data_IF_171824523090
#
_entry.id   IF_171824523090
#
_cell.length_a   1.000
_cell.length_b   1.000
_cell.length_c   1.000
_cell.angle_alpha   90.00
_cell.angle_beta   90.00
_cell.angle_gamma   90.00
#
_symmetry.space_group_name_H-M   'P 1'
#
loop_
_entity.id
_entity.type
_entity.pdbx_description
1 polymer ?
#
# COMPACT_ATOMS: atom_id res chain seq x y z
N UNK A 1 -0.84 -0.22 24.59
CA UNK A 1 0.13 -0.31 24.40
C UNK A 1 0.94 -0.41 25.65
N UNK A 2 1.80 -0.87 26.19
CA UNK A 2 2.54 -1.03 27.21
C UNK A 2 4.04 -0.04 27.33
N UNK A 3 3.67 0.64 28.21
CA UNK A 3 5.00 1.58 28.49
C UNK A 3 5.91 1.09 29.04
N UNK A 4 7.34 1.90 28.91
CA UNK A 4 8.32 0.82 29.93
C UNK A 4 8.52 0.76 31.40
N UNK A 5 7.31 1.43 31.90
CA UNK A 5 6.95 1.39 33.22
C UNK A 5 5.58 0.36 33.40
N UNK A 6 5.48 0.18 32.64
CA UNK A 6 4.39 -1.20 32.74
C UNK A 6 2.83 -0.70 32.64
N UNK A 7 2.63 0.83 32.14
CA UNK A 7 1.25 1.35 31.93
C UNK A 7 0.77 0.88 30.90
N UNK A 8 -0.69 0.54 30.96
CA UNK A 8 -1.53 0.49 30.00
C UNK A 8 -2.30 1.61 29.29
N UNK A 9 -1.99 1.83 28.27
CA UNK A 9 -2.23 3.05 27.38
C UNK A 9 -3.56 2.36 26.26
N UNK A 10 -4.15 2.94 26.33
CA UNK A 10 -5.35 2.93 25.37
C UNK A 10 -5.08 3.76 23.88
N UNK A 11 -4.90 3.16 22.62
CA UNK A 11 -4.83 3.12 21.11
C UNK A 11 -6.05 3.92 21.11
N UNK A 12 -6.28 4.88 20.97
CA UNK A 12 -7.11 6.32 20.07
C UNK A 12 -7.48 6.48 18.88
N UNK A 13 -5.90 6.19 17.87
CA UNK A 13 -5.94 6.38 16.88
C UNK A 13 -5.26 5.32 15.65
N UNK A 14 -5.67 4.21 16.26
CA UNK A 14 -4.80 2.86 16.04
C UNK A 14 -3.77 3.39 15.20
N UNK A 15 -2.98 3.44 16.16
CA UNK A 15 -1.39 3.90 15.89
C UNK A 15 -1.74 5.11 15.19
N UNK A 16 -1.41 4.83 13.68
CA UNK A 16 -1.52 6.27 12.81
C UNK A 16 -2.67 5.89 11.94
N UNK A 17 -3.60 5.39 12.59
CA UNK A 17 -4.68 5.00 11.50
C UNK A 17 -4.40 3.41 10.51
N UNK A 18 -3.70 2.92 11.43
CA UNK A 18 -3.13 1.66 10.45
C UNK A 18 -3.49 0.42 11.59
N UNK A 19 -3.78 0.10 12.22
CA UNK A 19 -3.95 -0.97 13.44
C UNK A 19 -5.85 -1.12 13.04
N UNK A 20 -6.42 -1.29 12.09
CA UNK A 20 -7.63 -1.24 12.32
C UNK A 20 -8.49 -2.62 12.81
N UNK A 21 -7.62 -3.75 13.03
CA UNK A 21 -7.92 -4.89 13.37
C UNK A 21 -7.54 -4.66 14.95
N UNK A 22 -6.52 -4.20 15.21
CA UNK A 22 -6.42 -4.23 16.71
C UNK A 22 -4.95 -4.69 16.63
N UNK A 23 -4.26 -4.50 18.07
CA UNK A 23 -2.92 -4.87 18.29
C UNK A 23 -2.50 -5.79 18.38
N UNK A 24 -1.74 -6.77 17.98
CA UNK A 24 -1.08 -8.24 17.61
C UNK A 24 -2.30 -9.23 17.27
N UNK A 25 -3.18 -9.39 16.45
CA UNK A 25 -4.21 -9.93 16.02
C UNK A 25 -3.48 -11.71 15.60
N UNK A 26 -4.35 -12.66 16.38
CA UNK A 26 -3.29 -13.47 16.36
C UNK A 26 -3.47 -14.27 14.97
N UNK A 27 -4.35 -14.11 13.78
CA UNK A 27 -4.45 -14.47 12.56
C UNK A 27 -3.51 -13.99 11.63
N UNK A 28 -2.91 -12.59 12.01
CA UNK A 28 -2.38 -11.93 11.15
C UNK A 28 -0.84 -11.94 11.96
N UNK A 29 -0.65 -12.47 12.79
CA UNK A 29 0.52 -12.83 13.63
C UNK A 29 1.42 -14.09 13.08
N UNK A 30 0.25 -15.25 12.91
CA UNK A 30 0.32 -16.02 12.46
C UNK A 30 0.23 -16.60 10.53
N UNK A 31 0.26 -15.77 10.15
CA UNK A 31 -0.11 -15.34 8.81
C UNK A 31 1.39 -15.10 8.61
N UNK A 32 1.83 -13.76 8.62
CA UNK A 32 3.29 -13.82 8.53
C UNK A 32 4.05 -14.48 9.12
N UNK A 33 4.43 -15.47 10.17
CA UNK A 33 5.06 -16.39 10.76
C UNK A 33 5.16 -17.38 9.73
N UNK A 34 3.69 -18.08 9.01
CA UNK A 34 3.61 -18.79 8.69
C UNK A 34 4.27 -18.43 6.54
N UNK A 35 4.23 -17.06 6.28
CA UNK A 35 4.62 -16.53 5.18
C UNK A 35 6.03 -16.54 5.21
N UNK A 36 6.96 -15.93 6.15
CA UNK A 36 8.22 -15.60 6.18
C UNK A 36 8.99 -17.01 6.41
N UNK A 37 8.18 -17.96 7.11
CA UNK A 37 9.22 -19.49 7.33
C UNK A 37 8.81 -20.53 5.71
N UNK A 38 7.96 -19.74 4.95
CA UNK A 38 7.58 -20.79 3.60
C UNK A 38 8.28 -19.57 2.77
N UNK A 39 8.57 -19.01 2.07
CA UNK A 39 9.09 -17.79 1.49
C UNK A 39 9.48 -16.12 2.24
N UNK A 40 10.43 -15.84 2.54
CA UNK A 40 10.73 -14.57 3.00
C UNK A 40 10.59 -13.67 1.84
N UNK A 41 11.24 -13.86 0.61
CA UNK A 41 11.29 -12.83 -0.41
C UNK A 41 11.15 -13.27 -1.66
N UNK A 42 10.74 -12.86 -2.33
CA UNK A 42 11.15 -13.09 -4.00
C UNK A 42 11.72 -11.85 -4.52
N UNK A 43 12.17 -11.38 -5.62
CA UNK A 43 11.91 -10.92 -6.54
C UNK A 43 10.89 -10.54 -7.83
N UNK A 44 10.45 -8.86 -7.63
CA UNK A 44 9.40 -8.99 -8.24
C UNK A 44 9.19 -8.09 -9.56
N UNK A 45 10.39 -8.29 -10.43
CA UNK A 45 11.13 -7.71 -11.29
C UNK A 45 11.08 -9.17 -12.27
N UNK A 46 10.28 -9.92 -13.20
CA UNK A 46 10.27 -10.70 -13.89
C UNK A 46 9.71 -12.17 -13.40
N UNK A 47 9.69 -11.93 -11.94
CA UNK A 47 9.24 -12.97 -11.08
C UNK A 47 8.01 -12.87 -10.34
N UNK A 48 7.44 -13.72 -10.14
CA UNK A 48 6.31 -13.40 -9.32
C UNK A 48 5.88 -14.73 -8.33
N UNK A 49 4.70 -14.50 -6.95
CA UNK A 49 4.95 -16.00 -6.10
C UNK A 49 3.51 -15.91 -6.26
N UNK A 50 2.73 -16.88 -5.60
CA UNK A 50 1.11 -17.30 -5.40
C UNK A 50 0.19 -16.00 -4.82
N UNK A 51 1.45 -15.68 -3.16
CA UNK A 51 0.69 -14.74 -2.27
C UNK A 51 0.77 -12.98 -3.22
N UNK A 52 1.08 -12.81 -4.39
CA UNK A 52 0.56 -11.74 -4.71
C UNK A 52 -0.45 -11.61 -5.52
N UNK A 53 -0.35 -12.68 -6.45
CA UNK A 53 -1.50 -12.61 -7.37
C UNK A 53 -3.01 -12.86 -6.33
N UNK A 54 -3.21 -14.09 -5.37
CA UNK A 54 -4.19 -14.15 -4.44
C UNK A 54 -4.63 -12.29 -4.30
N UNK A 55 -3.53 -11.49 -3.26
CA UNK A 55 -4.27 -10.56 -2.65
C UNK A 55 -4.55 -9.72 -3.74
N UNK A 56 -3.94 -9.98 -5.29
CA UNK A 56 -4.46 -9.12 -5.76
C UNK A 56 -6.09 -9.37 -6.71
N UNK A 57 -6.59 -9.98 -6.97
CA UNK A 57 -7.39 -10.61 -7.25
C UNK A 57 -9.05 -10.37 -6.15
N UNK A 58 -8.18 -11.12 -4.97
CA UNK A 58 -9.21 -10.02 -3.71
C UNK A 58 -9.42 -8.84 -4.06
N UNK A 59 -8.44 -8.11 -3.97
CA UNK A 59 -8.46 -6.52 -3.88
C UNK A 59 -9.63 -6.16 -4.99
N UNK A 60 -8.95 -5.98 -6.45
CA UNK A 60 -9.79 -6.35 -7.70
C UNK A 60 -11.16 -6.77 -7.70
N UNK A 61 -11.59 -7.86 -7.07
CA UNK A 61 -13.07 -8.02 -6.40
C UNK A 61 -13.68 -6.85 -5.53
N UNK A 62 -12.93 -5.72 -4.72
CA UNK A 62 -13.85 -5.28 -3.56
C UNK A 62 -13.88 -3.80 -4.52
N UNK A 63 -12.83 -3.81 -5.84
CA UNK A 63 -12.69 -2.47 -6.34
C UNK A 63 -13.84 -1.82 -7.28
N UNK A 64 -14.02 -0.37 -7.40
CA UNK A 64 -15.16 -0.17 -8.24
C UNK A 64 -15.13 -0.72 -9.84
N UNK A 65 -16.30 -0.64 -10.14
CA UNK A 65 -16.02 -1.21 -11.73
C UNK A 65 -15.07 -0.12 -12.52
N UNK A 66 -14.05 -0.95 -13.35
CA UNK A 66 -13.18 -0.76 -14.25
C UNK A 66 -12.16 -0.57 -13.36
N UNK A 67 -11.59 -0.99 -12.23
CA UNK A 67 -10.38 -0.64 -11.39
C UNK A 67 -10.08 -1.97 -11.21
N UNK A 68 -8.73 -3.18 -12.23
CA UNK A 68 -8.87 -4.39 -12.15
C UNK A 68 -7.31 -4.82 -11.66
N UNK A 69 -6.47 -3.93 -12.03
CA UNK A 69 -5.45 -3.89 -12.04
C UNK A 69 -4.51 -3.62 -10.34
N UNK A 70 -3.63 -4.17 -10.20
CA UNK A 70 -3.30 -3.66 -8.47
C UNK A 70 -1.53 -3.53 -8.79
N UNK A 71 -0.88 -2.39 -8.57
CA UNK A 71 0.57 -2.11 -8.59
C UNK A 71 0.81 -2.01 -7.06
N UNK A 72 1.56 -3.05 -6.39
CA UNK A 72 1.75 -2.63 -5.00
C UNK A 72 3.17 -1.74 -4.55
N UNK A 73 3.34 -1.01 -3.53
CA UNK A 73 4.17 -0.59 -3.12
C UNK A 73 4.20 -0.69 -1.34
N UNK A 74 5.40 -0.56 -0.98
CA UNK A 74 5.33 -0.27 0.44
C UNK A 74 5.25 0.88 1.99
N UNK A 75 4.39 1.66 0.77
CA UNK A 75 3.82 2.54 1.49
C UNK A 75 2.98 3.82 0.82
N UNK A 76 2.14 4.60 1.33
CA UNK A 76 1.07 5.50 0.74
C UNK A 76 1.75 6.65 0.20
N UNK A 77 3.49 6.54 0.64
CA UNK A 77 3.99 7.29 -0.16
C UNK A 77 4.41 7.45 -1.36
N UNK A 78 4.67 5.96 -1.75
CA UNK A 78 5.34 5.41 -2.93
C UNK A 78 4.37 5.09 -3.56
N UNK A 79 3.00 4.99 -3.24
CA UNK A 79 1.69 4.43 -3.67
C UNK A 79 1.57 5.78 -4.54
N UNK A 80 1.10 7.52 -4.04
CA UNK A 80 1.28 8.04 -4.43
C UNK A 80 2.05 8.75 -5.93
N UNK A 81 3.64 8.68 -5.37
CA UNK A 81 4.74 8.80 -6.53
C UNK A 81 4.24 7.84 -7.92
N UNK A 82 4.17 6.43 -7.41
CA UNK A 82 3.90 5.59 -8.82
C UNK A 82 2.76 5.93 -9.16
N UNK A 83 1.02 5.98 -8.70
CA UNK A 83 0.33 6.93 -9.46
C UNK A 83 0.24 8.13 -10.50
N UNK A 84 1.50 8.61 -9.51
CA UNK A 84 1.81 10.11 -10.47
C UNK A 84 2.46 10.10 -11.45
N UNK A 85 3.72 9.35 -11.45
CA UNK A 85 4.20 8.63 -12.74
C UNK A 85 3.58 7.78 -13.88
N UNK A 86 2.62 6.89 -13.04
CA UNK A 86 2.06 6.30 -13.68
C UNK A 86 1.05 7.01 -15.02
N UNK A 87 0.59 7.83 -14.51
CA UNK A 87 -0.56 8.96 -14.80
C UNK A 87 0.24 10.02 -16.45
N UNK A 88 1.73 10.61 -15.76
CA UNK A 88 2.41 10.93 -16.88
C UNK A 88 2.55 9.94 -18.06
N UNK A 89 3.20 9.03 -17.78
CA UNK A 89 3.54 7.88 -18.25
C UNK A 89 2.05 7.09 -19.71
N UNK A 90 0.91 7.55 -19.18
CA UNK A 90 -0.06 7.25 -19.88
C UNK A 90 -0.65 8.16 -20.91
N UNK A 91 -0.34 9.68 -20.30
CA UNK A 91 -0.32 10.51 -21.06
C UNK A 91 0.61 11.02 -22.27
N UNK A 92 2.26 10.36 -21.72
CA UNK A 92 3.30 10.02 -22.94
C UNK A 92 2.58 9.20 -23.35
N UNK A 93 2.51 7.82 -23.28
CA UNK A 93 2.35 6.87 -24.19
C UNK A 93 1.38 6.94 -25.42
N UNK A 94 0.27 7.85 -25.20
CA UNK A 94 -0.78 8.29 -25.84
C UNK A 94 -0.57 9.90 -27.00
N UNK A 95 1.00 10.08 -27.06
CA UNK A 95 1.20 11.34 -28.23
C UNK A 95 0.71 12.68 -26.91
N UNK A 96 0.30 12.77 -25.57
CA UNK A 96 0.04 13.48 -25.12
C UNK A 96 0.65 14.42 -23.84
N UNK A 97 2.40 13.89 -24.05
CA UNK A 97 3.43 14.37 -23.29
C UNK A 97 3.34 15.45 -22.69
N UNK A 98 3.43 16.61 -23.41
CA UNK A 98 3.23 18.02 -22.87
C UNK A 98 2.12 18.23 -21.29
N UNK A 99 0.79 17.17 -20.83
CA UNK A 99 0.59 16.45 -19.94
C UNK A 99 1.27 16.55 -18.79
N UNK A 100 2.11 17.56 -18.02
CA UNK A 100 2.83 17.43 -17.05
C UNK A 100 2.32 18.17 -15.88
N UNK A 101 0.99 18.78 -15.88
CA UNK A 101 0.80 19.54 -14.41
C UNK A 101 -0.03 18.24 -13.51
N UNK A 102 0.46 18.54 -12.77
CA UNK A 102 -0.45 17.83 -11.40
C UNK A 102 -0.87 18.93 -10.56
N UNK A 103 -2.15 18.41 -9.94
CA UNK A 103 -2.97 19.10 -9.09
C UNK A 103 -3.34 18.63 -7.59
N UNK A 104 -3.06 19.68 -6.82
CA UNK A 104 -2.92 18.97 -5.57
C UNK A 104 -3.94 20.17 -5.00
N UNK A 105 -4.35 19.91 -4.03
CA UNK A 105 -5.23 21.02 -2.53
C UNK A 105 -4.52 21.35 -1.52
N UNK A 106 -4.81 22.63 -1.25
CA UNK A 106 -4.16 23.04 0.35
C UNK A 106 -4.48 22.60 1.54
N UNK A 107 -3.81 22.10 1.96
CA UNK A 107 -3.96 21.06 3.58
C UNK A 107 -4.14 19.78 2.82
N UNK A 108 -4.16 19.22 1.61
CA UNK A 108 -3.96 18.07 1.28
C UNK A 108 -3.00 17.03 1.64
N UNK A 109 -2.73 15.90 2.45
CA UNK A 109 -1.45 15.08 2.54
C UNK A 109 -1.46 13.86 1.51
N UNK A 110 -0.22 13.72 1.07
CA UNK A 110 -0.02 13.01 -0.08
C UNK A 110 0.84 11.79 0.67
N UNK A 111 1.43 11.97 1.60
CA UNK A 111 2.60 11.36 1.65
C UNK A 111 4.21 12.78 1.97
N UNK A 112 5.24 11.80 1.79
CA UNK A 112 6.38 12.53 2.08
C UNK A 112 7.52 11.96 0.48
N UNK A 113 6.80 12.19 -0.10
CA UNK A 113 7.67 11.70 -1.46
C UNK A 113 7.39 13.20 -2.55
N UNK A 114 7.82 12.36 -4.06
CA UNK A 114 7.59 13.31 -4.74
C UNK A 114 5.89 13.95 -5.21
N UNK A 115 5.30 13.60 -5.25
CA UNK A 115 3.57 14.11 -4.65
C UNK A 115 2.65 14.04 -3.88
#
# INVERSE_FOLDING_TARGET
YTTIDDRQIMDGMSGLWCCNAGHCHPHIVEAIRQAAGELDYSPAFQMGHPGIFRLAERLAAMMPKGMEAVFFTNSGSESVDTALKIALGYHHARGEGQRTRLVGRQRGYHGSGFG
#
